data_IF_069007640500
#
_entry.id   IF_069007640500
#
_cell.length_a   1.000
_cell.length_b   1.000
_cell.length_c   1.000
_cell.angle_alpha   90.00
_cell.angle_beta   90.00
_cell.angle_gamma   90.00
#
_symmetry.space_group_name_H-M   'P 1'
#
loop_
_entity.id
_entity.type
_entity.pdbx_description
1 polymer ?
#
# COMPACT_ATOMS: atom_id res chain seq x y z
N UNK A 1 -4.25 -83.28 13.97
CA UNK A 1 -5.06 -82.10 14.00
C UNK A 1 -4.13 -80.64 14.01
N UNK A 2 -4.14 -80.01 12.80
CA UNK A 2 -3.07 -78.99 13.11
C UNK A 2 -4.08 -77.42 13.13
N UNK A 3 -3.73 -76.68 13.98
CA UNK A 3 -4.50 -75.49 13.92
C UNK A 3 -3.81 -74.37 13.80
N UNK A 4 -3.78 -74.18 11.82
CA UNK A 4 -2.87 -72.84 12.01
C UNK A 4 -3.64 -71.29 12.16
N UNK A 5 -3.27 -70.43 12.85
CA UNK A 5 -3.50 -69.22 13.80
C UNK A 5 -3.20 -68.42 12.39
N UNK A 6 -4.27 -68.10 11.50
CA UNK A 6 -4.10 -67.27 10.45
C UNK A 6 -3.56 -65.91 10.96
N UNK A 7 -2.57 -64.88 10.56
CA UNK A 7 -1.90 -63.88 10.33
C UNK A 7 -2.82 -63.18 9.82
N UNK A 8 -3.73 -61.91 10.10
CA UNK A 8 -4.23 -60.81 9.59
C UNK A 8 -3.05 -59.75 9.33
N UNK A 9 -2.96 -59.31 7.89
CA UNK A 9 -1.91 -58.90 7.43
C UNK A 9 -2.75 -56.93 7.52
N UNK A 10 -2.49 -56.22 8.21
CA UNK A 10 -3.11 -55.56 8.37
C UNK A 10 -2.97 -54.59 7.27
N UNK A 11 -3.83 -54.02 6.12
CA UNK A 11 -3.73 -52.66 5.17
C UNK A 11 -3.67 -51.33 6.19
N UNK A 12 -3.05 -50.12 6.08
CA UNK A 12 -3.48 -49.11 6.26
C UNK A 12 -3.44 -48.19 4.95
N UNK A 13 -4.37 -48.27 4.74
CA UNK A 13 -5.26 -47.16 4.10
C UNK A 13 -4.73 -45.59 4.24
N UNK A 14 -3.84 -45.10 3.21
CA UNK A 14 -3.30 -43.83 3.94
C UNK A 14 -4.33 -42.84 2.98
N UNK A 15 -5.37 -41.86 4.02
CA UNK A 15 -6.16 -41.06 3.50
C UNK A 15 -5.32 -40.19 3.16
N UNK A 16 -4.64 -39.55 1.76
CA UNK A 16 -3.76 -38.42 1.91
C UNK A 16 -5.27 -36.94 1.28
N UNK A 17 -5.24 -36.29 3.04
CA UNK A 17 -5.96 -35.20 3.16
C UNK A 17 -5.72 -34.07 1.85
N UNK A 18 -6.92 -33.83 0.75
CA UNK A 18 -6.78 -33.10 0.06
C UNK A 18 -7.03 -31.89 0.89
N UNK A 19 -6.04 -31.12 1.56
CA UNK A 19 -6.27 -29.77 1.59
C UNK A 19 -6.95 -28.64 1.06
N UNK A 20 -8.42 -28.77 1.37
CA UNK A 20 -8.79 -27.65 0.40
C UNK A 20 -8.22 -26.30 0.90
N UNK A 21 -7.41 -25.22 0.01
CA UNK A 21 -6.55 -23.99 0.08
C UNK A 21 -8.34 -22.85 0.26
N UNK A 22 -9.03 -23.13 1.74
CA UNK A 22 -10.20 -21.79 1.59
C UNK A 22 -9.38 -20.62 1.21
N UNK A 23 -9.96 -19.97 0.11
CA UNK A 23 -9.52 -18.60 -0.85
C UNK A 23 -9.60 -17.92 0.98
N UNK A 24 -8.40 -16.87 1.18
CA UNK A 24 -8.72 -16.37 2.09
C UNK A 24 -9.97 -14.94 2.05
N UNK A 25 -10.97 -15.35 2.50
CA UNK A 25 -12.11 -14.23 2.33
C UNK A 25 -11.27 -12.63 2.92
N UNK A 26 -11.42 -11.59 1.65
CA UNK A 26 -11.30 -10.48 2.24
C UNK A 26 -12.33 -9.10 3.11
N UNK A 27 -12.91 -9.00 4.34
CA UNK A 27 -13.78 -8.30 4.59
C UNK A 27 -13.17 -6.81 4.34
N UNK A 28 -13.60 -6.06 3.12
CA UNK A 28 -13.50 -4.61 3.06
C UNK A 28 -13.81 -3.57 3.34
N UNK A 29 -15.43 -4.41 3.82
CA UNK A 29 -16.13 -3.36 4.42
C UNK A 29 -15.36 -2.82 5.96
N UNK A 30 -14.72 -3.87 6.52
CA UNK A 30 -13.57 -3.37 7.61
C UNK A 30 -12.13 -3.04 7.19
N UNK A 31 -11.51 -1.61 7.32
CA UNK A 31 -10.88 -1.53 6.94
C UNK A 31 -9.53 -1.46 8.29
N UNK A 32 -8.50 -1.96 7.99
CA UNK A 32 -7.97 -2.40 9.62
C UNK A 32 -6.35 -1.75 9.21
N UNK A 33 -6.40 -1.40 8.51
CA UNK A 33 -5.35 -0.58 8.14
C UNK A 33 -4.45 0.15 6.95
N UNK A 34 -3.38 0.35 6.69
CA UNK A 34 -2.96 1.14 5.17
C UNK A 34 -1.85 0.57 4.62
N UNK A 35 -1.71 0.16 3.49
CA UNK A 35 -1.20 0.09 2.52
C UNK A 35 0.01 1.00 1.30
N UNK A 36 0.74 0.51 1.08
CA UNK A 36 1.18 1.31 -0.17
C UNK A 36 1.12 0.24 -1.43
N UNK A 37 0.69 1.09 -2.61
CA UNK A 37 0.40 0.21 -4.29
C UNK A 37 1.25 1.39 -5.20
N UNK A 38 1.00 0.45 -6.17
CA UNK A 38 1.67 1.29 -7.61
C UNK A 38 0.84 0.04 -8.08
N UNK A 39 0.96 1.51 -9.80
CA UNK A 39 0.01 1.03 -11.27
C UNK A 39 1.38 0.93 -11.88
N UNK A 40 1.63 0.51 -12.85
CA UNK A 40 2.87 0.06 -13.84
C UNK A 40 1.91 -0.23 -15.02
N UNK A 41 2.17 0.51 -16.42
CA UNK A 41 1.32 0.38 -17.32
C UNK A 41 2.35 -1.09 -17.88
N UNK A 42 1.63 -1.81 -18.76
CA UNK A 42 2.44 -2.84 -19.10
C UNK A 42 2.60 -2.63 -20.68
N UNK A 43 1.20 -2.34 -21.07
CA UNK A 43 1.00 -1.91 -22.43
C UNK A 43 -0.30 -1.24 -22.99
N UNK A 44 0.04 -0.57 -24.08
CA UNK A 44 -1.20 0.42 -24.62
C UNK A 44 -0.76 -0.12 -26.00
N UNK A 45 -2.37 -0.81 -26.42
CA UNK A 45 -2.35 -1.14 -27.93
C UNK A 45 -3.88 -0.55 -28.42
N UNK A 46 -3.85 -0.57 -29.77
CA UNK A 46 -4.96 0.03 -30.33
C UNK A 46 -4.89 1.05 -31.37
N UNK A 47 -5.93 1.49 -31.79
CA UNK A 47 -6.42 2.88 -32.69
C UNK A 47 -7.46 2.87 -32.81
N UNK A 48 -8.22 4.43 -33.12
CA UNK A 48 -9.14 4.96 -32.78
C UNK A 48 -10.22 4.43 -34.03
N UNK A 49 -11.25 3.76 -33.10
CA UNK A 49 -12.24 4.51 -32.31
C UNK A 49 -11.60 4.11 -30.62
N UNK A 50 -11.06 3.11 -30.72
CA UNK A 50 -11.00 2.31 -29.55
C UNK A 50 -9.28 2.07 -28.92
N UNK A 51 -8.74 2.26 -27.66
CA UNK A 51 -7.71 1.95 -27.43
C UNK A 51 -7.53 0.79 -25.96
N UNK A 52 -6.82 0.29 -25.57
CA UNK A 52 -6.38 -0.98 -24.51
C UNK A 52 -5.37 -0.61 -23.83
N UNK A 53 -5.58 -0.14 -22.55
CA UNK A 53 -4.11 -0.36 -21.42
C UNK A 53 -4.47 -1.44 -20.95
N UNK A 54 -3.11 -2.18 -20.35
CA UNK A 54 -2.88 -3.14 -19.95
C UNK A 54 -1.76 -2.41 -18.58
N UNK A 55 -2.25 -2.82 -17.32
CA UNK A 55 -1.33 -2.52 -16.37
C UNK A 55 -1.74 -3.52 -15.10
N UNK A 56 -0.82 -3.62 -14.18
CA UNK A 56 -0.02 -3.99 -13.09
C UNK A 56 -0.77 -3.34 -11.96
N UNK A 57 -1.66 -3.28 -11.06
CA UNK A 57 -1.63 -3.13 -9.44
C UNK A 57 -1.04 -3.97 -8.94
N UNK A 58 0.11 -3.37 -7.69
CA UNK A 58 0.89 -4.04 -6.82
C UNK A 58 0.63 -3.31 -5.60
N UNK A 59 0.53 -4.08 -4.65
CA UNK A 59 0.45 -3.51 -2.99
C UNK A 59 1.72 -3.95 -2.56
N UNK A 60 2.03 -3.32 -1.43
CA UNK A 60 3.19 -3.66 -0.39
C UNK A 60 2.57 -4.86 0.85
N UNK A 61 0.83 -4.96 0.71
CA UNK A 61 0.64 -5.88 1.67
C UNK A 61 0.31 -7.07 0.85
N UNK A 62 1.01 -8.63 2.01
CA UNK A 62 1.25 -9.64 1.34
C UNK A 62 -0.18 -10.20 1.11
N UNK A 63 -1.12 -9.87 2.09
CA UNK A 63 -2.70 -10.26 1.86
C UNK A 63 -3.66 -9.58 2.04
N UNK A 64 -4.62 -9.15 1.46
CA UNK A 64 -5.78 -8.43 1.54
C UNK A 64 -5.75 -7.26 1.53
N UNK A 65 -5.86 -6.58 0.65
CA UNK A 65 -5.55 -4.77 0.75
C UNK A 65 -7.22 -4.59 -0.59
N UNK A 66 -7.28 -3.42 -0.34
CA UNK A 66 -7.96 -2.93 -1.68
C UNK A 66 -7.23 -1.74 -1.75
N UNK A 67 -7.39 -1.77 -3.12
CA UNK A 67 -6.76 -0.58 -4.34
C UNK A 67 -7.72 0.34 -4.90
N UNK A 68 -7.62 1.57 -4.47
CA UNK A 68 -8.11 2.50 -5.32
C UNK A 68 -8.05 3.56 -5.78
N UNK A 69 -8.36 3.87 -7.31
CA UNK A 69 -7.91 4.52 -8.30
C UNK A 69 -8.55 5.38 -8.95
N UNK A 70 -8.76 6.11 -9.88
CA UNK A 70 -9.48 7.28 -10.80
C UNK A 70 -8.48 7.08 -12.40
N UNK A 71 -9.48 6.34 -13.29
CA UNK A 71 -8.71 6.56 -14.77
C UNK A 71 -9.67 8.07 -15.45
N UNK A 72 -8.73 9.07 -15.53
CA UNK A 72 -10.09 10.63 -16.08
C UNK A 72 -11.06 11.03 -15.23
N UNK A 73 -11.02 10.56 -14.05
CA UNK A 73 -11.88 10.83 -12.83
C UNK A 73 -12.93 9.79 -12.75
N UNK A 74 -12.48 8.78 -13.39
CA UNK A 74 -13.60 7.67 -13.54
C UNK A 74 -13.29 6.89 -12.00
N UNK A 75 -14.26 6.23 -10.63
CA UNK A 75 -13.17 5.39 -9.40
C UNK A 75 -13.53 4.75 -10.55
N UNK A 76 -12.54 3.52 -9.63
CA UNK A 76 -12.07 2.23 -10.29
C UNK A 76 -11.58 1.11 -8.70
N UNK A 77 -11.51 0.17 -8.38
CA UNK A 77 -10.72 -0.28 -7.42
C UNK A 77 -10.69 -2.17 -6.98
N UNK A 78 -9.80 -2.34 -6.61
CA UNK A 78 -9.11 -3.93 -6.68
C UNK A 78 -9.09 -4.41 -5.56
N UNK A 79 -10.14 -5.74 -5.62
CA UNK A 79 -9.55 -6.40 -4.13
C UNK A 79 -8.23 -7.71 -4.31
N UNK A 80 -7.47 -7.43 -3.54
CA UNK A 80 -6.13 -8.48 -3.73
C UNK A 80 -6.24 -9.17 -2.53
N UNK A 81 -6.76 -9.98 -2.70
CA UNK A 81 -7.54 -11.21 -1.93
C UNK A 81 -5.80 -12.52 -2.31
N UNK A 82 -5.78 -12.62 -1.11
CA UNK A 82 -4.37 -13.91 -0.88
C UNK A 82 -3.20 -13.75 -2.01
N UNK A 83 -3.09 -12.55 -3.04
CA UNK A 83 -2.20 -11.91 -3.23
C UNK A 83 -1.50 -10.38 -3.16
N UNK A 84 -0.68 -9.90 -3.53
CA UNK A 84 -0.33 -8.99 -3.97
C UNK A 84 -0.45 -8.29 -5.08
N UNK A 85 -0.38 -8.63 -5.69
CA UNK A 85 -0.67 -8.12 -7.55
C UNK A 85 -1.77 -8.44 -8.42
N UNK A 86 -2.29 -7.69 -8.96
CA UNK A 86 -2.68 -8.63 -10.29
C UNK A 86 -3.10 -7.44 -11.42
N UNK A 87 -3.54 -8.47 -12.64
CA UNK A 87 -3.32 -7.72 -14.04
C UNK A 87 -4.56 -7.03 -14.23
N UNK A 88 -5.17 -5.52 -14.67
CA UNK A 88 -5.97 -5.15 -15.32
C UNK A 88 -6.03 -4.99 -17.04
N UNK A 89 -7.22 -5.01 -17.38
CA UNK A 89 -7.43 -3.97 -18.82
C UNK A 89 -8.34 -2.78 -18.79
N UNK A 90 -8.30 -1.33 -19.20
CA UNK A 90 -9.10 -0.78 -19.57
C UNK A 90 -9.05 -0.38 -21.22
N UNK A 91 -10.36 -0.21 -21.38
CA UNK A 91 -10.65 0.21 -22.55
C UNK A 91 -10.99 1.75 -22.66
N UNK A 92 -10.89 2.42 -23.82
CA UNK A 92 -11.25 3.86 -23.92
C UNK A 92 -11.41 4.56 -25.23
N UNK A 93 -11.89 5.66 -25.59
CA UNK A 93 -11.45 6.27 -27.06
C UNK A 93 -10.29 7.33 -26.63
N UNK A 94 -9.61 7.62 -25.80
CA UNK A 94 -8.69 8.08 -25.98
C UNK A 94 -7.49 7.22 -25.28
N UNK A 95 -5.97 7.72 -25.94
CA UNK A 95 -4.86 6.69 -25.15
C UNK A 95 -4.98 6.81 -23.72
N UNK A 96 -5.13 5.47 -23.14
CA UNK A 96 -5.06 5.77 -21.51
C UNK A 96 -3.91 5.77 -21.16
N UNK A 97 -2.86 6.69 -20.15
CA UNK A 97 -1.54 6.66 -20.31
C UNK A 97 -1.53 6.64 -18.48
N UNK A 98 0.11 6.45 -17.75
CA UNK A 98 -0.40 7.16 -16.32
C UNK A 98 -0.63 8.35 -15.65
N UNK A 99 -0.74 9.02 -16.68
CA UNK A 99 -0.95 10.94 -16.58
C UNK A 99 -3.06 10.66 -16.13
N UNK A 100 -3.62 9.31 -16.43
CA UNK A 100 -4.68 9.51 -16.45
C UNK A 100 -5.36 9.11 -15.51
N UNK A 101 -4.36 8.66 -14.49
CA UNK A 101 -4.03 7.76 -13.14
C UNK A 101 -4.05 8.60 -11.83
N UNK A 102 -5.43 8.77 -11.25
CA UNK A 102 -4.60 9.56 -9.70
C UNK A 102 -5.60 8.99 -8.61
N UNK A 103 -5.49 9.79 -7.51
CA UNK A 103 -6.42 9.51 -6.19
C UNK A 103 -5.99 7.74 -5.79
N UNK A 104 -4.81 7.38 -6.49
CA UNK A 104 -4.38 5.77 -6.09
C UNK A 104 -3.96 6.38 -4.61
N UNK A 105 -4.89 4.80 -3.91
CA UNK A 105 -5.35 4.88 -2.64
C UNK A 105 -5.20 3.10 -1.98
N UNK A 106 -4.47 3.27 -1.13
CA UNK A 106 -4.36 1.17 -0.72
C UNK A 106 -4.92 1.05 0.59
N UNK A 107 -5.91 0.04 1.33
CA UNK A 107 -6.51 -0.20 2.41
C UNK A 107 -5.91 -1.77 2.68
N UNK A 108 -5.54 -1.80 3.85
CA UNK A 108 -5.38 -3.29 4.39
C UNK A 108 -6.85 -3.59 5.00
N UNK A 109 -7.36 -5.12 4.70
CA UNK A 109 -8.95 -5.13 4.51
C UNK A 109 -8.80 -6.43 6.04
N UNK A 110 -9.42 -6.12 6.72
CA UNK A 110 -10.01 -7.69 7.22
C UNK A 110 -10.09 -8.93 6.64
N UNK A 111 -8.89 -9.98 7.55
CA UNK A 111 -9.19 -11.06 6.87
C UNK A 111 -10.39 -11.87 7.88
N UNK A 112 -11.42 -12.79 6.93
CA UNK A 112 -12.31 -13.53 7.47
C UNK A 112 -11.40 -14.37 8.62
N UNK A 113 -10.25 -14.69 8.63
CA UNK A 113 -9.12 -15.82 9.52
C UNK A 113 -9.15 -14.97 11.10
N UNK A 114 -8.92 -13.14 10.95
CA UNK A 114 -8.82 -12.96 12.37
C UNK A 114 -10.46 -12.08 13.01
N UNK A 115 -11.03 -13.01 13.06
CA UNK A 115 -12.68 -12.89 13.59
C UNK A 115 -12.55 -13.60 14.94
N UNK A 116 -11.42 -14.04 15.50
CA UNK A 116 -11.45 -14.76 16.70
C UNK A 116 -10.25 -14.02 17.73
N UNK A 117 -11.03 -12.59 18.06
CA UNK A 117 -10.12 -12.08 19.26
C UNK A 117 -10.00 -10.44 18.72
N UNK A 118 -11.24 -9.58 19.30
CA UNK A 118 -11.59 -8.52 19.93
C UNK A 118 -12.44 -8.00 19.67
N UNK A 119 -13.35 -8.30 20.68
CA UNK A 119 -14.58 -7.52 20.73
C UNK A 119 -14.58 -6.34 21.84
N UNK A 120 -14.56 -5.19 21.50
CA UNK A 120 -14.94 -3.76 22.98
C UNK A 120 -13.79 -2.88 23.01
N UNK A 121 -13.58 -2.19 21.36
CA UNK A 121 -13.24 -0.71 21.60
C UNK A 121 -14.20 0.46 21.11
N UNK A 122 -14.85 0.74 22.01
CA UNK A 122 -15.88 2.32 22.18
C UNK A 122 -15.57 2.92 20.64
N UNK A 123 -16.56 3.39 19.75
CA UNK A 123 -16.45 4.22 19.31
C UNK A 123 -14.95 5.75 19.49
N UNK A 124 -14.06 5.97 18.46
CA UNK A 124 -13.33 7.04 19.32
C UNK A 124 -13.75 8.13 19.12
N UNK A 125 -13.46 9.16 20.53
CA UNK A 125 -14.16 10.50 20.57
C UNK A 125 -13.23 11.18 19.84
N UNK A 126 -14.26 12.63 19.27
CA UNK A 126 -13.83 13.08 17.66
C UNK A 126 -12.85 13.90 18.28
N UNK A 127 -11.66 14.14 19.23
CA UNK A 127 -10.89 14.68 19.49
C UNK A 127 -9.72 15.18 19.95
N UNK A 128 -9.00 13.41 20.32
CA UNK A 128 -7.36 13.53 20.32
C UNK A 128 -6.88 12.59 19.15
N UNK A 129 -5.97 13.36 18.55
CA UNK A 129 -4.75 12.74 17.36
C UNK A 129 -4.10 12.00 18.13
N UNK A 130 -4.03 10.01 18.04
CA UNK A 130 -3.45 9.41 18.35
C UNK A 130 -1.54 9.95 18.71
N UNK A 131 -0.91 9.94 19.62
CA UNK A 131 -0.07 10.77 19.94
C UNK A 131 1.23 9.95 19.28
N UNK A 132 1.22 8.54 19.00
CA UNK A 132 1.90 8.17 17.91
C UNK A 132 1.97 8.77 16.57
N UNK A 133 0.75 9.22 16.33
CA UNK A 133 0.44 10.14 14.81
C UNK A 133 0.92 11.72 14.98
N UNK A 134 0.66 12.36 16.16
CA UNK A 134 0.60 13.80 16.46
C UNK A 134 2.52 14.01 16.41
N UNK A 135 2.97 13.14 16.63
CA UNK A 135 4.83 13.11 16.89
C UNK A 135 5.22 13.37 15.24
N UNK A 136 4.11 12.81 13.95
CA UNK A 136 5.14 13.50 12.63
C UNK A 136 4.16 14.85 12.07
N UNK A 137 2.79 15.06 12.49
CA UNK A 137 2.15 16.30 12.23
C UNK A 137 3.48 17.51 12.28
N UNK A 138 2.93 18.31 10.80
CA UNK A 138 4.01 19.72 10.74
C UNK A 138 4.54 19.72 9.69
N UNK A 139 5.35 20.26 9.34
CA UNK A 139 5.83 20.74 8.54
C UNK A 139 7.66 19.84 8.43
N UNK A 140 8.16 19.57 7.61
CA UNK A 140 9.91 18.81 7.87
C UNK A 140 10.69 19.57 6.51
N UNK A 141 11.57 20.24 6.59
CA UNK A 141 12.68 20.62 5.94
C UNK A 141 13.64 20.27 5.71
N UNK A 142 14.29 19.48 4.35
CA UNK A 142 16.22 19.25 4.36
C UNK A 142 16.00 18.90 3.14
N UNK A 143 17.23 18.28 2.43
CA UNK A 143 17.40 18.16 1.54
C UNK A 143 17.92 16.34 1.69
N UNK A 144 17.30 16.03 0.40
CA UNK A 144 18.24 14.79 -0.17
C UNK A 144 18.75 14.64 -1.04
N UNK A 145 20.04 13.40 -1.21
CA UNK A 145 21.09 13.44 -1.60
C UNK A 145 20.65 12.04 -2.47
N UNK A 146 21.85 12.30 -3.76
CA UNK A 146 21.59 10.97 -4.70
C UNK A 146 23.00 11.11 -5.24
N UNK A 147 24.13 10.44 -4.86
CA UNK A 147 25.35 10.74 -5.85
C UNK A 147 25.42 12.46 -5.42
N UNK A 148 25.63 12.91 -6.92
CA UNK A 148 25.98 14.13 -7.18
C UNK A 148 24.63 15.03 -6.88
N UNK A 149 23.44 14.76 -7.32
CA UNK A 149 22.45 15.19 -7.10
C UNK A 149 21.06 15.46 -5.46
N UNK A 150 21.30 16.86 -5.63
CA UNK A 150 20.74 17.29 -4.55
C UNK A 150 18.90 17.97 -4.28
N UNK A 151 18.42 17.41 -3.89
CA UNK A 151 16.79 18.04 -4.11
C UNK A 151 16.19 18.67 -2.26
N UNK A 152 16.36 19.76 -2.01
CA UNK A 152 15.64 20.41 -1.34
C UNK A 152 13.78 19.82 -1.66
N UNK A 153 13.92 19.63 -0.15
CA UNK A 153 12.24 18.69 0.26
C UNK A 153 11.98 19.39 1.54
N UNK A 154 10.76 20.01 1.06
CA UNK A 154 9.94 20.15 2.45
C UNK A 154 8.37 18.71 2.33
N UNK A 155 8.35 18.51 3.22
CA UNK A 155 7.16 17.25 3.71
C UNK A 155 6.25 17.52 5.03
N UNK A 156 4.94 18.24 4.47
CA UNK A 156 3.86 18.96 5.10
C UNK A 156 2.86 17.62 5.84
N UNK A 157 2.83 17.01 6.95
CA UNK A 157 2.06 16.53 7.18
C UNK A 157 1.19 16.79 8.18
N UNK A 158 -0.47 16.15 7.75
CA UNK A 158 -1.25 16.66 8.96
C UNK A 158 -2.59 15.74 8.96
N UNK A 159 -3.54 15.62 9.85
CA UNK A 159 -4.15 15.17 10.07
C UNK A 159 -5.48 15.55 9.58
N UNK A 160 -5.90 14.53 8.45
CA UNK A 160 -7.75 14.79 8.01
C UNK A 160 -8.42 13.92 8.15
N UNK A 161 -9.99 14.24 8.84
CA UNK A 161 -10.57 12.91 9.27
C UNK A 161 -10.06 12.01 10.36
N UNK A 162 -9.36 12.04 11.17
CA UNK A 162 -8.55 11.36 11.83
C UNK A 162 -7.29 10.62 11.22
N UNK A 163 -6.93 11.01 9.83
CA UNK A 163 -5.85 9.47 9.61
C UNK A 163 -5.11 10.75 8.79
N UNK A 164 -3.58 10.34 9.09
CA UNK A 164 -2.41 10.87 8.68
C UNK A 164 -2.07 11.09 7.22
N UNK A 165 -2.40 12.00 6.50
CA UNK A 165 -1.79 12.53 4.97
C UNK A 165 -1.20 13.64 5.05
N UNK A 166 -0.71 14.12 3.61
CA UNK A 166 0.43 15.03 3.74
C UNK A 166 0.67 15.07 2.01
N UNK A 167 1.83 15.95 2.12
CA UNK A 167 2.22 16.50 0.82
C UNK A 167 3.86 16.36 0.87
N UNK A 168 4.19 16.12 -0.70
CA UNK A 168 6.09 16.75 -0.21
C UNK A 168 5.90 17.59 -1.45
N UNK A 169 7.13 18.41 -1.18
CA UNK A 169 7.24 19.84 -1.95
C UNK A 169 8.69 19.91 -2.25
N UNK A 170 9.10 19.12 -3.32
CA UNK A 170 10.27 19.00 -4.01
C UNK A 170 10.11 20.57 -5.33
N UNK A 171 11.66 20.17 -5.98
CA UNK A 171 11.92 21.55 -7.31
C UNK A 171 10.94 21.15 -8.60
N UNK A 172 10.51 20.07 -8.17
CA UNK A 172 9.48 19.67 -9.38
C UNK A 172 7.87 20.48 -9.20
N UNK A 173 7.57 20.53 -8.05
CA UNK A 173 6.63 20.79 -7.71
C UNK A 173 5.66 20.05 -6.15
N UNK A 174 4.92 20.02 -6.32
CA UNK A 174 3.88 19.52 -5.05
C UNK A 174 3.15 18.17 -5.01
N UNK A 175 3.52 17.11 -4.79
CA UNK A 175 2.62 15.68 -4.86
C UNK A 175 2.16 15.29 -3.52
N UNK A 176 0.71 15.41 -3.36
CA UNK A 176 0.25 15.14 -2.68
C UNK A 176 0.18 13.12 -1.85
N UNK A 177 0.17 12.89 -1.40
CA UNK A 177 0.03 11.59 -0.36
C UNK A 177 -0.65 10.27 -1.34
N UNK A 178 -0.63 8.97 -1.91
CA UNK A 178 -1.00 8.75 -1.86
C UNK A 178 -1.43 7.56 -1.13
N UNK A 179 -0.44 7.22 -0.09
CA UNK A 179 -0.31 6.16 1.01
C UNK A 179 0.84 7.27 1.95
N UNK A 180 0.05 6.62 3.34
CA UNK A 180 0.69 6.82 4.36
C UNK A 180 0.57 5.88 5.24
N UNK A 181 1.33 5.09 5.54
CA UNK A 181 1.57 3.67 7.33
C UNK A 181 2.38 4.09 7.80
N UNK A 182 1.83 4.41 9.61
CA UNK A 182 2.71 4.42 10.32
C UNK A 182 3.01 3.08 10.89
N UNK A 183 4.43 2.74 10.90
CA UNK A 183 5.09 1.74 11.72
C UNK A 183 6.14 2.51 12.81
N UNK A 184 5.40 2.08 14.54
CA UNK A 184 6.13 2.70 15.49
C UNK A 184 6.78 4.31 15.20
N UNK A 185 8.11 4.12 15.04
CA UNK A 185 8.75 5.50 15.19
C UNK A 185 9.12 6.15 13.52
N UNK A 186 8.48 5.19 12.17
CA UNK A 186 8.57 5.77 11.24
C UNK A 186 7.32 5.50 10.46
N UNK A 187 7.35 6.24 9.34
CA UNK A 187 6.50 6.56 8.35
C UNK A 187 6.64 5.83 7.09
N UNK A 188 5.74 5.35 6.36
CA UNK A 188 6.07 5.00 4.69
C UNK A 188 5.40 6.15 4.25
N UNK A 189 5.58 6.64 3.34
CA UNK A 189 4.72 7.39 2.59
C UNK A 189 4.95 7.30 0.67
N UNK A 190 4.11 7.52 0.17
CA UNK A 190 4.08 7.60 -1.03
C UNK A 190 2.85 8.04 -2.10
N UNK A 191 3.75 8.54 -2.95
CA UNK A 191 2.66 9.37 -4.15
C UNK A 191 3.56 9.38 -5.58
N UNK A 192 2.55 10.06 -6.44
CA UNK A 192 2.78 10.05 -7.82
C UNK A 192 3.65 11.46 -8.08
N UNK A 193 4.98 11.53 -8.51
CA UNK A 193 5.69 12.50 -9.00
C UNK A 193 4.72 13.00 -10.10
N UNK A 194 5.34 14.18 -10.87
CA UNK A 194 4.99 15.39 -11.80
C UNK A 194 5.35 14.74 -12.71
N UNK A 195 5.79 13.47 -12.94
CA UNK A 195 6.85 12.62 -14.09
C UNK A 195 5.72 11.59 -14.43
N UNK A 196 5.09 11.67 -13.41
CA UNK A 196 3.74 10.14 -13.50
C UNK A 196 4.74 8.93 -13.15
N UNK A 197 5.61 9.34 -12.11
CA UNK A 197 6.71 8.03 -11.42
C UNK A 197 5.85 7.53 -10.26
N UNK A 198 5.68 6.83 -9.97
CA UNK A 198 5.07 5.71 -8.38
C UNK A 198 6.74 5.89 -7.19
N UNK A 199 6.72 6.69 -6.30
CA UNK A 199 7.86 7.02 -5.53
C UNK A 199 7.19 6.71 -4.20
N UNK A 200 8.09 5.85 -3.17
CA UNK A 200 7.85 5.69 -1.83
C UNK A 200 9.11 5.92 -1.20
N UNK A 201 8.96 6.29 0.17
CA UNK A 201 9.53 6.80 1.02
C UNK A 201 9.50 6.21 2.08
N UNK A 202 10.42 6.10 3.12
CA UNK A 202 10.49 5.79 4.65
C UNK A 202 11.02 7.53 5.33
N UNK A 203 10.16 7.49 6.28
CA UNK A 203 10.57 8.39 7.32
C UNK A 203 10.67 8.45 8.30
N UNK A 204 11.61 8.20 9.51
CA UNK A 204 11.93 7.37 10.67
C UNK A 204 12.25 8.77 11.65
N UNK A 205 11.46 8.91 12.84
CA UNK A 205 12.01 10.18 13.76
C UNK A 205 13.43 9.70 14.43
N UNK A 206 14.44 10.17 14.34
CA UNK A 206 15.86 10.41 15.42
C UNK A 206 15.77 10.98 16.39
N UNK A 207 14.60 12.69 16.17
CA UNK A 207 14.28 13.07 17.51
C UNK A 207 13.12 13.75 17.68
N UNK A 208 12.40 14.62 18.51
CA UNK A 208 11.28 15.34 18.34
C UNK A 208 11.22 15.83 16.98
N UNK A 209 12.65 16.67 16.38
CA UNK A 209 12.95 18.05 15.11
C UNK A 209 13.27 17.56 14.19
N UNK A 210 14.03 16.04 14.43
CA UNK A 210 14.64 15.69 13.09
C UNK A 210 14.03 14.34 12.67
N UNK A 211 14.05 13.95 11.78
CA UNK A 211 13.49 12.81 10.98
C UNK A 211 14.70 12.33 9.47
N UNK A 212 14.97 10.64 9.76
CA UNK A 212 15.87 10.48 8.53
C UNK A 212 15.40 10.28 7.58
N UNK A 213 15.17 10.08 6.27
CA UNK A 213 14.18 9.99 5.39
C UNK A 213 15.02 9.33 4.46
N UNK A 214 14.95 8.02 3.87
CA UNK A 214 15.69 7.25 2.69
C UNK A 214 14.19 6.86 1.96
N UNK A 215 14.48 6.84 0.32
CA UNK A 215 14.17 6.20 -0.82
C UNK A 215 13.56 4.97 -0.98
N UNK A 216 12.49 4.36 -0.90
CA UNK A 216 12.19 3.12 -0.82
C UNK A 216 12.10 1.98 -2.44
N UNK A 217 13.65 2.72 -3.29
CA UNK A 217 13.31 2.24 -4.57
C UNK A 217 15.26 2.24 -5.16
N UNK A 218 15.23 1.47 -6.40
CA UNK A 218 16.73 1.88 -6.64
C UNK A 218 17.57 2.72 -6.64
N UNK A 219 16.75 4.02 -7.01
CA UNK A 219 17.43 5.17 -6.59
C UNK A 219 17.68 5.35 -5.45
N UNK A 220 18.80 5.24 -4.43
CA UNK A 220 18.85 5.95 -3.05
C UNK A 220 18.90 7.38 -2.81
N UNK A 221 17.79 8.33 -2.83
CA UNK A 221 17.56 9.49 -2.24
C UNK A 221 17.56 9.14 -0.37
N UNK A 222 18.38 9.61 0.07
CA UNK A 222 18.32 9.86 1.48
C UNK A 222 18.83 11.52 2.30
N UNK A 223 18.51 11.68 3.09
CA UNK A 223 18.64 12.80 4.16
C UNK A 223 18.29 12.72 5.43
N UNK A 224 18.22 13.88 5.98
CA UNK A 224 17.73 14.45 7.12
C UNK A 224 16.84 15.90 7.12
N UNK A 225 14.99 15.26 7.71
CA UNK A 225 14.49 16.42 7.79
C UNK A 225 14.32 17.13 8.55
N UNK A 226 14.39 18.39 9.29
CA UNK A 226 14.17 18.64 10.52
C UNK A 226 12.92 19.51 10.44
N UNK A 227 11.84 19.62 11.52
CA UNK A 227 10.89 20.44 12.17
C UNK A 227 11.17 21.48 11.70
N UNK A 228 10.26 22.26 10.72
CA UNK A 228 10.14 23.72 10.99
C UNK A 228 9.41 24.40 11.94
N UNK A 229 9.94 24.85 13.24
CA UNK A 229 8.76 25.99 13.98
C UNK A 229 7.61 26.48 13.57
#
# INVERSE_FOLDING_TARGET
>A
MVNVRIALLGVSLGLAGMAAQAEPLCDCSKIVGQCAASIKMKSLSGSKPSFTANYTITSTTASCSKVSYNIDGTPYFNILAGTNSVEESTFGTEPISMKNFSALRCEICASAANQQGNEGARPPSVNQIDPRIARFVGSWRGTLKWMLFSDPVTIELEVRQGRLTGRVIGKSGTSEFTSVTVHGNSITYGFIGMDGGTYSYTMALQSEHSAKVTSNGSLSFDGVVRRSN
#
